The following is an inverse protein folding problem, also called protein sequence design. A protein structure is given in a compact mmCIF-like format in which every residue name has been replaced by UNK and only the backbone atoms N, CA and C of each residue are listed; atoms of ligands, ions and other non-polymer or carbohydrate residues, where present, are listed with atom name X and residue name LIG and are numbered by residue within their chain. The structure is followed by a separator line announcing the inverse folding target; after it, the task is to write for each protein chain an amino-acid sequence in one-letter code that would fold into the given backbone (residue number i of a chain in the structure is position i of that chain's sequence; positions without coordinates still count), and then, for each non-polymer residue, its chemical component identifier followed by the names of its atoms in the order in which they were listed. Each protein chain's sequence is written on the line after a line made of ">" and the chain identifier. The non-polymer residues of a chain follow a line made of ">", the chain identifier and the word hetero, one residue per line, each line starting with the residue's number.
data_IF_463876674212
#
_entry.id   IF_463876674212
#
_cell.length_a   1.000
_cell.length_b   1.000
_cell.length_c   1.000
_cell.angle_alpha   90.00
_cell.angle_beta   90.00
_cell.angle_gamma   90.00
#
_symmetry.space_group_name_H-M   'P 1'
#
loop_
_entity.id
_entity.type
_entity.pdbx_description
1 polymer ?
#
# COMPACT_ATOMS: atom_id res chain seq x y z
N UNK A 1 -27.89 29.18 -8.32
CA UNK A 1 -28.27 27.94 -7.45
C UNK A 1 -27.06 27.77 -6.27
N UNK A 2 -27.08 27.73 -5.21
CA UNK A 2 -26.61 27.13 -4.39
C UNK A 2 -25.95 25.55 -4.58
N UNK A 3 -24.92 25.83 -4.72
CA UNK A 3 -23.82 24.13 -5.40
C UNK A 3 -24.33 23.70 -3.58
N UNK A 4 -25.20 22.59 -3.80
CA UNK A 4 -24.71 21.47 -2.68
C UNK A 4 -23.58 20.92 -2.53
N UNK A 5 -22.68 21.07 -1.16
CA UNK A 5 -21.42 20.54 -1.68
C UNK A 5 -21.58 18.98 -1.53
N UNK A 6 -21.26 18.19 -2.48
CA UNK A 6 -21.04 16.17 -1.96
C UNK A 6 -20.31 16.40 -0.48
N UNK A 7 -21.20 15.08 -0.39
CA UNK A 7 -20.71 14.71 1.09
C UNK A 7 -19.03 14.35 1.47
N UNK A 8 -18.71 14.48 0.13
CA UNK A 8 -17.05 14.47 -0.01
C UNK A 8 -16.46 15.59 0.17
N UNK A 9 -17.05 16.96 -0.52
CA UNK A 9 -16.69 18.10 -0.03
C UNK A 9 -17.22 18.45 1.14
N UNK A 10 -17.86 18.37 2.15
CA UNK A 10 -18.14 18.49 3.56
C UNK A 10 -17.13 17.99 4.39
N UNK A 11 -17.03 16.48 4.16
CA UNK A 11 -15.84 15.90 4.79
C UNK A 11 -14.93 16.45 4.74
N UNK A 12 -14.28 16.60 3.52
CA UNK A 12 -12.76 17.25 3.53
C UNK A 12 -12.77 18.63 4.04
N UNK A 13 -13.79 19.78 3.83
CA UNK A 13 -13.72 20.85 4.74
C UNK A 13 -13.75 20.54 6.03
N UNK A 14 -14.16 20.08 6.79
CA UNK A 14 -14.05 19.14 7.95
C UNK A 14 -13.15 18.36 8.40
N UNK A 15 -12.51 17.82 7.56
CA UNK A 15 -11.38 17.43 7.90
C UNK A 15 -9.96 18.63 7.65
N UNK A 16 -10.15 19.59 7.12
CA UNK A 16 -9.18 20.37 6.95
C UNK A 16 -9.11 21.24 8.27
N UNK A 17 -10.69 21.67 8.46
CA UNK A 17 -10.77 22.50 9.46
C UNK A 17 -10.42 21.95 11.06
N UNK A 18 -10.15 20.53 10.79
CA UNK A 18 -9.96 19.86 12.10
C UNK A 18 -8.29 20.36 12.56
N UNK A 19 -7.96 20.06 13.83
CA UNK A 19 -6.55 19.50 14.57
C UNK A 19 -6.05 18.56 14.10
N UNK A 20 -4.55 18.47 13.97
CA UNK A 20 -4.28 17.71 13.32
C UNK A 20 -4.38 16.10 14.20
N UNK A 21 -4.66 15.69 15.60
CA UNK A 21 -5.21 14.72 16.27
C UNK A 21 -6.93 14.47 15.81
N UNK A 22 -7.47 15.63 15.69
CA UNK A 22 -8.83 15.05 15.26
C UNK A 22 -9.05 14.58 13.68
N UNK A 23 -8.17 15.20 13.08
CA UNK A 23 -7.71 14.13 11.88
C UNK A 23 -7.53 13.16 11.42
N UNK A 24 -6.53 12.61 12.41
CA UNK A 24 -6.03 11.42 12.39
C UNK A 24 -6.85 10.65 13.06
N UNK A 25 -7.80 10.99 13.97
CA UNK A 25 -9.04 10.44 14.85
C UNK A 25 -10.06 9.98 13.48
N UNK A 26 -10.29 10.88 12.72
CA UNK A 26 -11.31 11.06 11.42
C UNK A 26 -11.39 10.04 10.32
N UNK A 27 -10.25 10.31 9.83
CA UNK A 27 -9.15 8.82 9.00
C UNK A 27 -9.62 7.77 9.42
N UNK A 28 -9.20 7.18 10.98
CA UNK A 28 -8.78 5.85 11.25
C UNK A 28 -10.42 5.72 11.18
N UNK A 29 -11.12 6.16 11.66
CA UNK A 29 -12.80 5.44 11.84
C UNK A 29 -13.17 5.81 10.32
N UNK A 30 -13.11 6.71 9.29
CA UNK A 30 -13.35 6.49 8.24
C UNK A 30 -12.74 4.84 7.59
N UNK A 31 -11.59 5.03 7.74
CA UNK A 31 -11.02 3.53 7.48
C UNK A 31 -11.59 2.20 7.92
N UNK A 32 -11.69 2.32 9.68
CA UNK A 32 -12.11 1.29 9.91
C UNK A 32 -14.03 0.51 9.56
N UNK A 33 -14.41 1.94 9.59
CA UNK A 33 -15.78 1.94 9.24
C UNK A 33 -15.53 0.96 7.01
N UNK A 34 -15.20 1.32 6.57
CA UNK A 34 -14.53 0.71 5.31
C UNK A 34 -13.79 -0.85 5.40
N UNK A 35 -13.71 -0.98 6.24
CA UNK A 35 -12.69 -2.03 6.23
C UNK A 35 -13.22 -3.16 7.13
N UNK A 36 -14.45 -2.61 7.65
CA UNK A 36 -15.14 -3.42 8.52
C UNK A 36 -16.80 -3.95 7.59
N UNK A 37 -17.01 -2.69 6.25
CA UNK A 37 -17.52 -3.14 5.70
C UNK A 37 -17.93 -4.29 5.45
N UNK A 38 -19.19 -4.88 5.11
CA UNK A 38 -19.89 -5.78 4.92
C UNK A 38 -19.47 -6.56 3.35
N UNK A 39 -18.86 -7.57 2.63
CA UNK A 39 -18.76 -7.43 1.26
C UNK A 39 -19.80 -7.11 0.83
N UNK A 40 -21.29 -6.72 0.76
CA UNK A 40 -21.85 -6.24 -0.29
C UNK A 40 -22.30 -5.12 -0.50
N UNK A 41 -20.74 -4.27 0.13
CA UNK A 41 -21.03 -2.85 -0.96
C UNK A 41 -21.55 -2.54 -2.19
N UNK A 42 -22.16 -2.14 -2.89
CA UNK A 42 -22.01 -1.58 -4.04
C UNK A 42 -21.09 -1.00 -4.49
N UNK A 43 -20.87 -1.21 -5.70
CA UNK A 43 -19.75 -0.32 -6.68
C UNK A 43 -19.83 1.04 -6.38
N UNK A 44 -20.46 1.66 -6.75
CA UNK A 44 -21.30 3.10 -6.35
C UNK A 44 -20.29 3.18 -5.03
N UNK A 45 -20.79 2.48 -3.73
CA UNK A 45 -20.82 2.84 -2.22
C UNK A 45 -18.99 2.40 -2.08
N UNK A 46 -18.64 1.61 -2.49
CA UNK A 46 -17.03 1.39 -2.66
C UNK A 46 -15.91 2.65 -3.10
N UNK A 47 -16.72 2.73 -4.68
CA UNK A 47 -16.03 4.30 -5.42
C UNK A 47 -16.38 5.55 -4.16
N UNK A 48 -17.07 5.41 -3.66
CA UNK A 48 -17.48 6.98 -2.92
C UNK A 48 -16.49 6.56 -1.78
N UNK A 49 -16.33 5.57 -1.50
CA UNK A 49 -15.28 5.52 -0.20
C UNK A 49 -13.85 5.50 -0.98
N UNK A 50 -13.41 5.15 -1.99
CA UNK A 50 -12.07 5.33 -2.36
C UNK A 50 -12.15 6.54 -2.41
N UNK A 51 -12.69 7.40 -3.29
CA UNK A 51 -12.66 8.95 -3.50
C UNK A 51 -12.30 10.32 -2.15
N UNK A 52 -13.52 9.32 -1.01
CA UNK A 52 -13.19 10.16 0.22
C UNK A 52 -11.96 9.68 0.81
N UNK A 53 -11.32 8.33 1.10
CA UNK A 53 -10.05 8.10 1.69
C UNK A 53 -9.18 8.76 0.67
N UNK A 54 -9.16 8.56 -0.94
CA UNK A 54 -8.06 9.34 -1.32
C UNK A 54 -7.80 11.29 -0.91
N UNK A 55 -8.90 11.80 -0.67
CA UNK A 55 -8.83 12.57 -0.73
C UNK A 55 -8.50 13.04 0.35
N UNK A 56 -9.16 12.12 2.05
CA UNK A 56 -8.09 12.61 3.17
C UNK A 56 -6.92 12.03 3.27
N UNK A 57 -6.70 11.08 2.72
CA UNK A 57 -4.95 11.07 2.67
C UNK A 57 -3.85 12.07 1.85
N UNK A 58 -4.24 12.68 0.96
CA UNK A 58 -4.07 14.45 0.48
C UNK A 58 -3.29 15.06 1.70
N UNK A 59 -4.11 15.07 2.71
CA UNK A 59 -3.85 16.13 3.74
C UNK A 59 -3.02 14.65 4.68
N UNK A 60 -3.07 14.09 4.65
CA UNK A 60 -1.74 13.32 5.95
C UNK A 60 -0.75 13.02 5.36
N UNK A 61 0.23 13.19 7.13
CA UNK A 61 2.09 13.33 6.64
C UNK A 61 2.13 12.12 7.84
N UNK A 62 3.32 11.86 7.43
CA UNK A 62 4.09 10.83 9.04
C UNK A 62 3.30 10.12 8.93
N UNK A 63 3.45 10.08 10.79
CA UNK A 63 2.94 8.77 11.41
C UNK A 63 1.43 8.23 11.53
N UNK A 64 0.44 9.29 10.69
CA UNK A 64 -1.01 8.95 10.05
C UNK A 64 -1.23 7.85 9.06
N UNK A 65 0.05 8.28 8.25
CA UNK A 65 0.13 7.63 6.76
C UNK A 65 0.86 6.60 6.97
N UNK A 66 1.70 6.17 7.77
CA UNK A 66 1.69 4.96 8.61
C UNK A 66 1.49 3.81 9.26
N UNK A 67 0.44 4.71 10.39
CA UNK A 67 -0.60 3.98 10.87
C UNK A 67 -1.43 3.75 9.77
N UNK A 68 -1.87 4.15 8.53
CA UNK A 68 -2.60 3.62 7.82
C UNK A 68 -2.59 2.21 6.45
N UNK A 69 -1.09 2.65 6.50
CA UNK A 69 -0.44 1.58 5.78
C UNK A 69 0.00 0.74 6.64
N UNK A 70 -0.02 0.43 7.87
CA UNK A 70 -0.30 -1.10 8.59
C UNK A 70 -1.56 -1.67 8.78
N UNK A 71 -2.43 -0.78 8.73
CA UNK A 71 -4.03 -1.14 9.05
C UNK A 71 -4.51 -2.09 7.28
N UNK A 72 -4.15 -1.30 6.61
CA UNK A 72 -4.39 -1.60 4.84
C UNK A 72 -3.53 -2.70 4.48
N UNK A 73 -2.49 -2.57 4.76
CA UNK A 73 -1.80 -4.27 4.60
C UNK A 73 -2.24 -5.16 5.32
N UNK A 74 -2.85 -5.25 6.51
CA UNK A 74 -3.92 -6.33 7.09
C UNK A 74 -5.26 -6.85 6.63
N UNK A 75 -5.81 -5.72 5.50
CA UNK A 75 -7.10 -5.99 5.14
C UNK A 75 -7.18 -6.44 3.57
N UNK A 76 -8.21 -7.73 3.43
CA UNK A 76 -8.57 -8.54 2.36
C UNK A 76 -9.57 -7.35 1.59
N UNK A 77 -9.99 -6.52 1.88
CA UNK A 77 -10.92 -5.48 1.14
C UNK A 77 -10.56 -4.18 1.14
N UNK A 78 -9.30 -3.82 1.27
CA UNK A 78 -8.58 -2.50 1.13
C UNK A 78 -8.37 -2.00 -0.61
N UNK A 79 -8.63 -0.48 -0.44
CA UNK A 79 -8.57 -0.37 -2.19
C UNK A 79 -7.87 -0.36 -2.66
N UNK A 80 -7.19 -0.66 -3.95
CA UNK A 80 -6.61 -1.09 -4.50
C UNK A 80 -5.57 0.04 -4.84
N UNK A 81 -6.18 1.08 -5.73
CA UNK A 81 -5.74 2.25 -5.97
C UNK A 81 -4.77 2.86 -4.36
N UNK A 82 -5.12 3.03 -3.56
CA UNK A 82 -4.78 3.36 -2.55
C UNK A 82 -3.65 2.56 -1.62
N UNK A 83 -4.00 1.61 -1.96
CA UNK A 83 -2.73 0.52 -1.44
C UNK A 83 -1.32 0.95 -2.53
N UNK A 84 -1.80 0.70 -4.24
CA UNK A 84 -0.95 0.76 -4.98
C UNK A 84 -0.17 2.39 -4.83
N UNK A 85 -0.37 3.86 -4.58
CA UNK A 85 -0.05 4.85 -4.13
C UNK A 85 0.89 4.66 -3.05
N UNK A 86 0.11 4.16 -1.56
CA UNK A 86 1.24 4.57 -0.57
C UNK A 86 2.04 3.38 -0.27
N UNK A 87 2.05 2.02 -1.06
CA UNK A 87 2.82 0.98 -1.62
C UNK A 87 4.37 1.86 -2.37
N UNK A 88 3.80 2.89 -3.61
CA UNK A 88 4.92 3.86 -4.19
C UNK A 88 5.41 4.79 -3.33
N UNK A 89 5.24 5.34 -2.20
CA UNK A 89 5.85 6.12 -1.39
C UNK A 89 7.25 6.38 -1.47
N UNK A 90 7.91 7.44 -1.31
CA UNK A 90 9.05 7.52 -1.22
C UNK A 90 9.55 7.01 0.61
N UNK A 91 8.42 7.44 1.41
CA UNK A 91 8.99 6.82 2.46
C UNK A 91 9.49 5.44 3.30
N UNK A 92 9.75 4.73 3.31
CA UNK A 92 9.70 3.20 3.73
C UNK A 92 8.68 2.94 4.79
N UNK A 93 8.60 3.67 5.31
CA UNK A 93 7.65 3.83 7.06
C UNK A 93 6.23 3.45 6.15
N UNK A 94 6.08 4.13 4.83
CA UNK A 94 4.73 3.93 4.66
C UNK A 94 4.12 3.02 3.85
N UNK A 95 5.17 2.83 2.74
CA UNK A 95 5.10 2.23 1.95
C UNK A 95 5.67 0.50 2.56
N UNK A 96 6.73 0.38 3.53
CA UNK A 96 7.28 -1.41 3.72
C UNK A 96 6.01 -1.67 4.34
N UNK A 97 5.30 -1.47 5.21
CA UNK A 97 4.05 -2.52 5.56
C UNK A 97 3.22 -2.95 4.21
N UNK A 98 3.09 -2.18 3.53
CA UNK A 98 2.14 -2.74 2.45
C UNK A 98 3.00 -3.48 1.31
N UNK A 99 4.04 -3.46 1.20
CA UNK A 99 5.52 -4.02 -0.01
C UNK A 99 5.20 -5.46 0.37
N UNK A 100 5.45 -5.38 2.04
CA UNK A 100 5.73 -6.87 2.51
C UNK A 100 4.19 -7.67 2.90
N UNK A 101 3.54 -7.13 2.95
CA UNK A 101 1.83 -7.61 3.56
C UNK A 101 0.93 -7.98 2.56
N UNK A 102 0.75 -6.54 2.01
CA UNK A 102 -0.79 -6.51 0.97
C UNK A 102 -0.82 -7.76 0.16
N UNK A 103 -2.08 -8.51 0.14
CA UNK A 103 -2.31 -9.29 -1.03
C UNK A 103 -2.77 -8.50 -1.81
N UNK A 104 -3.24 -7.35 -2.17
CA UNK A 104 -4.40 -6.57 -3.31
C UNK A 104 -2.71 -5.64 -4.22
N UNK A 105 -1.70 -5.98 -3.68
CA UNK A 105 -0.33 -5.96 -4.37
C UNK A 105 -0.36 -7.04 -5.51
N UNK A 106 -0.32 -6.98 -6.87
CA UNK A 106 -0.15 -8.04 -7.35
C UNK A 106 1.16 -8.07 -8.13
N UNK A 107 1.74 -9.01 -9.28
CA UNK A 107 2.97 -9.21 -9.53
C UNK A 107 3.36 -7.98 -10.14
N UNK A 108 2.78 -7.03 -11.12
CA UNK A 108 2.27 -6.35 -11.57
C UNK A 108 3.21 -4.97 -11.13
N UNK A 109 2.64 -4.39 -10.01
CA UNK A 109 2.97 -3.50 -9.00
C UNK A 109 3.76 -3.48 -8.25
N UNK A 110 4.21 -5.17 -8.15
CA UNK A 110 5.51 -5.30 -7.32
C UNK A 110 6.75 -5.33 -8.47
N UNK A 111 6.54 -5.25 -9.32
CA UNK A 111 8.02 -5.51 -10.16
C UNK A 111 8.14 -4.04 -10.85
N UNK A 112 6.99 -3.07 -11.08
CA UNK A 112 6.87 -1.77 -11.21
C UNK A 112 7.39 -1.27 -10.17
N UNK A 113 7.35 -1.18 -9.04
CA UNK A 113 7.87 -0.45 -7.90
C UNK A 113 9.20 -1.16 -7.30
N UNK A 114 9.89 -2.56 -7.39
CA UNK A 114 11.13 -2.83 -7.62
C UNK A 114 12.12 -2.00 -8.88
N UNK A 115 11.56 -1.91 -9.74
CA UNK A 115 12.36 -1.16 -10.84
C UNK A 115 12.70 0.33 -10.68
N UNK A 116 12.02 0.99 -10.26
CA UNK A 116 11.70 2.53 -9.89
C UNK A 116 12.17 2.71 -8.46
N UNK A 117 11.92 2.04 -7.01
CA UNK A 117 12.04 2.76 -6.27
C UNK A 117 13.13 2.06 -5.83
N UNK A 118 13.54 2.42 -4.39
CA UNK A 118 15.11 2.65 -3.66
C UNK A 118 15.28 1.04 -3.64
N UNK A 119 16.81 0.63 -2.76
CA UNK A 119 17.02 -0.54 -1.88
C UNK A 119 16.11 -1.28 -0.76
N UNK A 120 15.48 0.43 -0.31
CA UNK A 120 14.74 -0.26 1.06
C UNK A 120 13.40 -0.59 0.78
N UNK A 121 12.85 -0.66 -0.70
CA UNK A 121 11.79 -0.77 -1.14
C UNK A 121 11.93 -2.74 -1.59
N UNK A 122 13.00 -2.66 -2.50
CA UNK A 122 13.33 -4.11 -2.61
C UNK A 122 13.49 -4.91 -1.75
N UNK A 123 14.18 -4.43 -0.38
CA UNK A 123 14.37 -4.88 0.81
C UNK A 123 12.87 -6.14 1.25
N UNK A 124 12.30 -5.09 1.15
CA UNK A 124 10.53 -5.06 1.71
C UNK A 124 9.59 -5.88 0.78
N UNK A 125 9.60 -5.92 -0.40
CA UNK A 125 9.13 -6.77 -1.11
C UNK A 125 9.93 -7.84 -1.01
N UNK A 126 11.20 -8.75 -0.84
CA UNK A 126 11.74 -9.95 -0.35
C UNK A 126 11.13 -10.38 0.87
N UNK A 127 10.84 -9.53 1.92
CA UNK A 127 9.92 -10.43 3.27
C UNK A 127 8.97 -10.67 2.72
N UNK A 128 7.83 -10.83 1.98
CA UNK A 128 6.71 -11.27 1.43
C UNK A 128 6.71 -12.63 1.55
N UNK A 129 5.64 -13.13 2.28
CA UNK A 129 5.60 -14.64 2.39
C UNK A 129 5.13 -15.14 1.06
N UNK A 130 5.03 -14.82 -0.22
CA UNK A 130 4.69 -16.21 -1.17
C UNK A 130 5.65 -14.52 -2.12
N UNK A 131 6.79 -15.44 -3.24
CA UNK A 131 7.16 -14.55 -4.57
C UNK A 131 7.35 -15.24 -5.30
N UNK A 132 7.00 -14.62 -7.30
CA UNK A 132 6.47 -15.77 -7.99
C UNK A 132 8.41 -15.08 -8.64
N UNK A 133 8.52 -16.00 -9.40
CA UNK A 133 9.66 -15.53 -10.32
C UNK A 133 9.87 -14.59 -10.92
N UNK A 134 8.64 -14.20 -11.60
CA UNK A 134 9.20 -12.60 -12.58
C UNK A 134 9.51 -11.69 -11.24
N UNK A 135 9.01 -11.84 -10.08
CA UNK A 135 9.71 -10.48 -9.07
C UNK A 135 10.30 -10.74 -8.49
N UNK A 136 11.04 -12.27 -7.81
CA UNK A 136 12.42 -12.10 -7.26
C UNK A 136 13.54 -12.50 -8.33
N UNK A 137 13.07 -12.16 -9.80
CA UNK A 137 14.19 -12.03 -10.83
C UNK A 137 14.34 -10.78 -10.81
N UNK A 138 13.80 -9.39 -10.83
CA UNK A 138 13.79 -8.18 -10.46
C UNK A 138 14.85 -8.34 -9.35
N UNK A 139 14.50 -8.23 -8.16
CA UNK A 139 15.06 -8.91 -6.66
C UNK A 139 16.36 -8.79 -7.06
N UNK A 140 16.83 -9.95 -7.73
CA UNK A 140 17.85 -10.74 -7.89
C UNK A 140 18.84 -9.90 -8.72
N UNK A 141 18.61 -9.22 -9.71
CA UNK A 141 19.32 -8.58 -11.02
C UNK A 141 19.43 -7.09 -9.94
N UNK A 142 18.30 -6.30 -9.62
CA UNK A 142 18.85 -4.99 -9.12
C UNK A 142 18.84 -4.65 -7.65
N UNK A 143 18.68 -5.76 -6.51
CA UNK A 143 18.85 -5.62 -5.09
C UNK A 143 20.23 -5.50 -5.02
N UNK A 144 20.00 -5.10 -3.72
CA UNK A 144 21.68 -5.01 -3.06
C UNK A 144 21.50 -5.99 -2.47
N UNK A 145 22.46 -6.47 -1.76
CA UNK A 145 23.43 -7.52 -1.24
C UNK A 145 22.20 -8.24 0.01
N UNK A 146 21.15 -7.12 0.78
CA UNK A 146 20.93 -7.34 1.48
C UNK A 146 19.73 -8.32 1.14
N UNK A 147 18.81 -7.31 0.43
CA UNK A 147 17.70 -7.95 -0.47
C UNK A 147 17.87 -9.04 -1.23
N UNK A 148 19.20 -9.59 -2.05
CA UNK A 148 19.45 -10.74 -2.36
C UNK A 148 19.35 -11.93 -1.44
N UNK A 149 20.12 -11.51 -0.44
CA UNK A 149 20.16 -12.46 1.33
C UNK A 149 18.87 -12.53 1.17
N UNK A 150 17.99 -11.89 2.11
CA UNK A 150 16.63 -11.92 2.26
C UNK A 150 15.67 -13.11 1.45
N UNK A 151 15.28 -12.65 0.07
CA UNK A 151 14.79 -13.29 -0.98
C UNK A 151 15.64 -14.56 -1.17
N UNK A 152 17.08 -15.14 -1.57
CA UNK A 152 17.58 -16.54 -1.32
C UNK A 152 17.31 -17.34 -0.26
N UNK A 153 16.96 -16.80 0.94
CA UNK A 153 16.77 -17.38 1.92
C UNK A 153 15.20 -17.34 2.22
N UNK A 154 14.25 -16.51 1.71
CA UNK A 154 12.88 -17.16 1.44
C UNK A 154 12.46 -18.47 0.90
N UNK A 155 12.06 -18.76 1.91
CA UNK A 155 11.03 -20.47 1.42
C UNK A 155 9.89 -20.32 0.59
N UNK A 156 8.99 -18.88 0.89
CA UNK A 156 8.09 -18.76 -0.36
C UNK A 156 8.12 -17.97 -1.52
N UNK A 157 9.94 -17.60 -1.50
CA UNK A 157 10.17 -17.26 -2.81
C UNK A 157 10.66 -18.31 -4.14
N UNK A 158 10.04 -18.04 -4.81
CA UNK A 158 10.25 -18.82 -6.14
C UNK A 158 11.38 -18.51 -7.31
N UNK A 159 12.22 -19.08 -7.96
CA UNK A 159 13.00 -18.90 -8.93
C UNK A 159 12.65 -19.18 -10.10
N UNK A 160 13.46 -18.13 -11.09
CA UNK A 160 13.07 -18.65 -12.52
C UNK A 160 14.81 -19.47 -12.73
N UNK A 161 15.09 -20.25 -14.15
CA UNK A 161 16.60 -20.79 -14.35
C UNK A 161 17.55 -19.88 -13.89
N UNK A 162 17.13 -18.57 -14.76
CA UNK A 162 17.74 -17.41 -15.03
C UNK A 162 18.27 -16.79 -13.74
N UNK A 163 17.34 -16.75 -12.64
CA UNK A 163 17.22 -16.38 -11.60
C UNK A 163 18.37 -16.96 -10.50
N UNK A 164 18.48 -18.35 -10.71
CA UNK A 164 18.75 -18.99 -9.74
C UNK A 164 20.39 -18.92 -10.40
N UNK A 165 20.85 -19.03 -11.61
CA UNK A 165 22.26 -19.06 -12.32
C UNK A 165 22.99 -17.42 -11.74
N UNK A 166 22.32 -16.89 -11.35
CA UNK A 166 22.38 -15.28 -11.56
C UNK A 166 22.50 -15.02 -9.85
N UNK A 167 22.64 -16.70 -8.64
CA UNK A 167 22.57 -16.83 -7.18
C UNK A 167 23.77 -16.89 -7.50
N UNK A 168 24.29 -17.76 -7.83
CA UNK A 168 25.45 -18.65 -7.67
C UNK A 168 27.00 -18.14 -8.04
#
# INVERSE_FOLDING_TARGET
>A
MPHNPSVVEELERAFISGTPGKRDDMLLRVTDLFLTAPATLTSEQASLFDDIINTLVTHLEGRSLVTLSVRLARSANAPTQLIQRLASDEEIEVAGPLLAGSDALNDQSLIAIAESKSQLHLNKIAERLKLSPAVTNVIVERGDRNAIHKVAANYGATFSRIGMSTLV
#
